data_IF_874047135068
#
_entry.id   IF_874047135068
#
_cell.length_a   1.000
_cell.length_b   1.000
_cell.length_c   1.000
_cell.angle_alpha   90.00
_cell.angle_beta   90.00
_cell.angle_gamma   90.00
#
_symmetry.space_group_name_H-M   'P 1'
#
loop_
_entity.id
_entity.type
_entity.pdbx_description
1 polymer ?
#
# COMPACT_ATOMS: atom_id res chain seq x y z
N UNK A 1 -0.96 -14.99 -29.00
CA UNK A 1 -0.35 -13.60 -29.30
C UNK A 1 -0.32 -12.77 -28.28
N UNK A 2 0.83 -12.69 -27.85
CA UNK A 2 1.81 -11.79 -26.77
C UNK A 2 1.28 -10.12 -26.81
N UNK A 3 0.67 -9.71 -26.79
CA UNK A 3 0.86 -8.30 -26.92
C UNK A 3 1.30 -7.46 -25.68
N UNK A 4 2.86 -7.13 -25.91
CA UNK A 4 3.67 -6.50 -24.92
C UNK A 4 2.35 -4.89 -25.09
N UNK A 5 2.03 -4.17 -23.88
CA UNK A 5 1.66 -3.01 -23.72
C UNK A 5 2.83 -2.51 -23.47
N UNK A 6 3.11 -1.35 -24.52
CA UNK A 6 3.97 -0.23 -24.01
C UNK A 6 2.87 0.95 -22.88
N UNK A 7 3.72 0.78 -22.23
CA UNK A 7 3.71 2.26 -20.41
C UNK A 7 3.55 3.30 -21.35
N UNK A 8 4.46 3.65 -22.45
CA UNK A 8 4.45 4.95 -22.99
C UNK A 8 3.21 5.30 -23.60
N UNK A 9 2.11 4.10 -23.75
CA UNK A 9 1.27 4.95 -24.51
C UNK A 9 0.26 6.08 -23.54
N UNK A 10 0.34 7.10 -24.58
CA UNK A 10 -0.35 8.47 -24.68
C UNK A 10 -1.64 8.80 -23.61
N UNK A 11 -2.31 7.76 -23.57
CA UNK A 11 -3.76 7.16 -23.34
C UNK A 11 -3.80 6.24 -22.05
N UNK A 12 -3.02 7.04 -20.79
CA UNK A 12 -3.84 6.27 -19.72
C UNK A 12 -5.01 5.44 -19.99
N UNK A 13 -4.94 4.01 -19.74
CA UNK A 13 -6.62 3.14 -19.65
C UNK A 13 -7.07 4.32 -18.67
N UNK A 14 -8.51 4.54 -18.92
CA UNK A 14 -9.63 5.38 -17.86
C UNK A 14 -9.86 3.94 -17.10
N UNK A 15 -9.34 3.14 -16.24
CA UNK A 15 -10.20 2.95 -15.16
C UNK A 15 -11.42 3.54 -14.47
N UNK A 16 -12.06 4.34 -15.16
CA UNK A 16 -12.95 5.38 -14.53
C UNK A 16 -14.08 3.72 -14.34
N UNK A 17 -14.35 2.76 -12.69
CA UNK A 17 -15.19 2.13 -12.72
C UNK A 17 -16.34 2.46 -13.08
N UNK A 18 -17.06 2.06 -14.15
CA UNK A 18 -18.71 2.53 -14.57
C UNK A 18 -19.60 2.53 -13.71
N UNK A 19 -19.34 1.42 -12.55
CA UNK A 19 -20.31 0.46 -11.92
C UNK A 19 -20.15 0.78 -10.21
N UNK A 20 -19.76 1.79 -10.30
CA UNK A 20 -19.92 2.76 -8.82
C UNK A 20 -19.59 3.85 -8.99
N UNK A 21 -21.14 4.87 -8.77
CA UNK A 21 -21.00 6.02 -9.19
C UNK A 21 -19.93 6.85 -9.03
N UNK A 22 -19.01 7.16 -9.09
CA UNK A 22 -18.24 7.92 -8.69
C UNK A 22 -18.82 9.53 -8.34
N UNK A 23 -18.78 10.12 -7.02
CA UNK A 23 -19.53 11.63 -6.60
C UNK A 23 -17.94 12.22 -7.10
N UNK A 24 -17.27 12.21 -7.41
CA UNK A 24 -16.03 12.90 -8.29
C UNK A 24 -16.61 13.49 -9.36
N UNK A 25 -16.95 14.31 -9.43
CA UNK A 25 -16.46 15.09 -11.11
C UNK A 25 -15.84 14.84 -11.84
N UNK A 26 -15.76 15.90 -12.98
CA UNK A 26 -14.86 15.48 -14.30
C UNK A 26 -13.12 14.96 -13.90
N UNK A 27 -13.09 15.79 -12.60
CA UNK A 27 -11.62 15.75 -12.38
C UNK A 27 -11.07 14.97 -11.05
N UNK A 28 -10.53 13.82 -11.07
CA UNK A 28 -9.76 12.62 -10.06
C UNK A 28 -8.75 13.85 -8.89
N UNK A 29 -8.13 14.76 -9.08
CA UNK A 29 -7.01 15.25 -8.78
C UNK A 29 -7.62 16.79 -8.90
N UNK A 30 -8.18 17.50 -8.41
CA UNK A 30 -8.57 18.41 -8.51
C UNK A 30 -6.95 20.00 -8.23
N UNK A 31 -6.89 19.16 -6.44
CA UNK A 31 -5.68 19.76 -6.10
C UNK A 31 -4.20 19.86 -6.94
N UNK A 32 -4.35 19.40 -7.92
CA UNK A 32 -3.22 19.13 -8.74
C UNK A 32 -3.38 19.60 -10.11
N UNK A 33 -4.46 19.99 -10.54
CA UNK A 33 -4.73 20.75 -11.42
C UNK A 33 -4.00 22.12 -12.42
N UNK A 34 -3.83 22.71 -11.16
CA UNK A 34 -3.03 24.28 -11.65
C UNK A 34 -2.22 23.82 -11.71
N UNK A 35 -0.81 22.57 -11.10
CA UNK A 35 -0.17 22.44 -11.30
C UNK A 35 0.66 22.84 -12.69
N UNK A 36 2.27 22.90 -12.82
CA UNK A 36 2.50 22.59 -14.72
C UNK A 36 2.61 21.35 -14.22
N UNK A 37 2.72 20.98 -15.85
CA UNK A 37 3.53 19.38 -16.28
C UNK A 37 5.11 18.60 -15.80
N UNK A 38 5.07 18.32 -15.85
CA UNK A 38 6.86 17.53 -15.07
C UNK A 38 7.30 16.94 -16.59
N UNK A 39 8.39 17.52 -16.63
CA UNK A 39 9.38 17.19 -18.17
C UNK A 39 9.18 15.03 -17.54
N UNK A 40 9.35 14.12 -18.88
CA UNK A 40 8.99 13.15 -19.07
C UNK A 40 10.15 12.39 -18.95
N UNK A 41 10.49 11.66 -18.05
CA UNK A 41 11.71 10.60 -18.20
C UNK A 41 11.39 9.12 -19.01
N UNK A 42 12.12 9.08 -19.30
CA UNK A 42 11.70 7.37 -20.20
C UNK A 42 11.99 6.32 -19.26
N UNK A 43 10.86 5.29 -19.20
CA UNK A 43 11.09 3.79 -18.45
C UNK A 43 12.24 3.29 -19.06
N UNK A 44 12.83 2.90 -18.28
CA UNK A 44 14.15 2.37 -18.63
C UNK A 44 13.66 0.55 -18.87
N UNK A 45 14.42 -0.44 -19.71
CA UNK A 45 13.97 -1.36 -20.14
C UNK A 45 13.71 -3.14 -18.88
N UNK A 46 14.29 -2.04 -17.48
CA UNK A 46 14.19 -3.45 -16.10
C UNK A 46 12.62 -3.04 -15.82
N UNK A 47 11.69 -1.89 -16.39
CA UNK A 47 10.91 -1.42 -15.42
C UNK A 47 9.09 -1.55 -16.78
N UNK A 48 9.41 -2.82 -16.68
CA UNK A 48 8.16 -3.64 -17.56
C UNK A 48 7.62 -4.75 -16.66
N UNK A 49 6.48 -4.54 -17.29
CA UNK A 49 5.37 -6.02 -16.36
C UNK A 49 4.76 -6.46 -17.55
N UNK A 50 4.35 -7.95 -17.57
CA UNK A 50 4.27 -8.55 -18.37
C UNK A 50 2.49 -7.96 -18.48
N UNK A 51 1.43 -7.81 -19.05
CA UNK A 51 0.06 -7.68 -18.90
C UNK A 51 -0.59 -9.10 -19.66
N UNK A 52 -1.25 -9.88 -18.57
CA UNK A 52 -1.72 -10.76 -18.85
C UNK A 52 -3.16 -10.57 -18.21
N UNK A 53 -4.61 -10.84 -19.03
CA UNK A 53 -5.80 -10.92 -18.89
C UNK A 53 -5.92 -12.38 -18.67
N UNK A 54 -5.80 -12.89 -17.54
CA UNK A 54 -5.95 -14.46 -17.78
C UNK A 54 -7.56 -14.66 -17.09
N UNK A 55 -7.71 -15.76 -17.35
CA UNK A 55 -9.01 -16.63 -16.57
C UNK A 55 -9.02 -16.02 -14.97
N UNK A 56 -7.85 -16.37 -14.35
CA UNK A 56 -7.84 -16.13 -12.84
C UNK A 56 -8.23 -14.52 -11.94
N UNK A 57 -7.22 -13.28 -13.52
CA UNK A 57 -7.59 -12.14 -13.21
C UNK A 57 -9.43 -11.97 -13.39
N UNK A 58 -9.98 -12.58 -14.32
CA UNK A 58 -11.82 -12.18 -14.75
C UNK A 58 -12.41 -12.79 -13.59
N UNK A 59 -11.93 -13.87 -12.10
CA UNK A 59 -12.36 -14.34 -11.48
C UNK A 59 -12.45 -13.39 -10.41
N UNK A 60 -10.79 -13.15 -9.80
CA UNK A 60 -11.51 -11.95 -9.52
C UNK A 60 -12.19 -10.65 -9.27
N UNK A 61 -11.54 -10.34 -10.48
CA UNK A 61 -12.19 -9.52 -11.04
C UNK A 61 -14.05 -9.34 -11.01
N UNK A 62 -14.43 -10.05 -11.64
CA UNK A 62 -15.77 -10.68 -10.86
C UNK A 62 -16.69 -10.47 -9.06
N UNK A 63 -15.02 -11.22 -8.41
CA UNK A 63 -15.58 -11.37 -7.07
C UNK A 63 -15.34 -9.99 -6.79
N UNK A 64 -14.62 -9.11 -7.25
CA UNK A 64 -14.25 -7.45 -6.35
C UNK A 64 -15.92 -6.77 -6.84
N UNK A 65 -16.37 -7.09 -8.19
CA UNK A 65 -17.65 -6.25 -8.76
C UNK A 65 -19.02 -6.53 -8.05
N UNK A 66 -18.85 -8.52 -7.76
CA UNK A 66 -20.41 -8.52 -7.44
C UNK A 66 -20.58 -8.28 -5.49
N UNK A 67 -19.16 -7.77 -5.32
CA UNK A 67 -19.46 -7.51 -3.65
C UNK A 67 -18.95 -6.05 -3.31
N UNK A 68 -19.37 -5.30 -4.01
CA UNK A 68 -18.94 -4.13 -4.32
C UNK A 68 -18.48 -3.33 -3.61
N UNK A 69 -16.72 -3.79 -3.83
CA UNK A 69 -15.87 -3.61 -3.24
C UNK A 69 -14.96 -2.98 -3.94
N UNK A 70 -13.79 -1.88 -3.87
CA UNK A 70 -12.36 -1.19 -4.22
C UNK A 70 -11.31 -1.77 -3.61
N UNK A 71 -10.35 -1.71 -4.65
CA UNK A 71 -8.76 -2.37 -4.43
C UNK A 71 -8.23 -0.91 -4.88
N UNK A 72 -7.11 -1.25 -4.02
CA UNK A 72 -6.08 -0.06 -3.96
C UNK A 72 -5.16 -0.30 -5.94
N UNK A 73 -5.43 -1.70 -5.95
CA UNK A 73 -5.06 -2.36 -7.28
C UNK A 73 -5.26 -1.56 -8.30
N UNK A 74 -6.82 -0.83 -8.59
CA UNK A 74 -6.92 -0.38 -9.53
C UNK A 74 -6.71 1.34 -8.94
N UNK A 75 -7.26 1.63 -8.01
CA UNK A 75 -7.11 2.73 -7.24
C UNK A 75 -5.69 3.52 -7.88
N UNK A 76 -4.58 2.78 -7.57
CA UNK A 76 -3.52 3.04 -7.90
C UNK A 76 -2.89 3.42 -9.05
N UNK A 77 -3.40 2.35 -9.90
CA UNK A 77 -2.80 2.09 -11.31
C UNK A 77 -1.76 1.00 -10.94
N UNK A 78 -1.83 0.04 -10.11
CA UNK A 78 -1.26 -0.59 -10.14
C UNK A 78 -0.74 -1.44 -11.32
N UNK A 79 0.91 -1.65 -11.50
CA UNK A 79 1.88 -2.50 -12.79
C UNK A 79 1.39 -4.00 -12.11
N UNK A 80 1.29 -4.54 -11.34
CA UNK A 80 1.47 -5.71 -10.74
C UNK A 80 0.01 -6.12 -11.07
N UNK A 81 -1.37 -5.44 -11.20
CA UNK A 81 -3.04 -6.06 -10.92
C UNK A 81 -2.66 -7.49 -11.70
N UNK A 82 -2.49 -7.72 -13.16
CA UNK A 82 -2.55 -9.03 -13.82
C UNK A 82 -1.85 -9.92 -13.06
N UNK A 83 -0.71 -10.08 -12.61
CA UNK A 83 0.24 -11.07 -11.60
C UNK A 83 -0.85 -10.92 -10.91
N UNK A 84 -1.32 -10.23 -9.70
CA UNK A 84 -1.20 -10.59 -8.32
C UNK A 84 -3.07 -11.56 -8.61
N UNK A 85 -4.16 -10.07 -9.59
CA UNK A 85 -5.13 -11.02 -9.44
C UNK A 85 -5.54 -12.39 -10.37
N UNK A 86 -4.06 -13.01 -10.75
CA UNK A 86 -3.99 -14.37 -11.57
C UNK A 86 -3.74 -15.60 -10.55
N UNK A 87 -2.85 -15.15 -9.37
CA UNK A 87 -2.89 -15.93 -8.34
C UNK A 87 -4.24 -15.37 -7.19
N UNK A 88 -5.08 -14.72 -7.55
CA UNK A 88 -6.45 -14.27 -6.33
C UNK A 88 -5.54 -13.72 -5.45
N UNK A 89 -4.69 -12.77 -6.01
CA UNK A 89 -4.11 -11.87 -4.59
C UNK A 89 -5.03 -10.30 -4.86
N UNK A 90 -5.30 -10.00 -3.99
CA UNK A 90 -6.21 -8.71 -4.28
C UNK A 90 -5.95 -7.56 -2.64
N UNK A 91 -5.22 -6.60 -2.64
CA UNK A 91 -5.98 -5.30 -1.56
C UNK A 91 -6.83 -4.79 -2.05
N UNK A 92 -7.40 -4.97 -0.46
CA UNK A 92 -8.88 -4.07 -0.65
C UNK A 92 -8.43 -3.26 -0.08
N UNK A 93 -9.28 -1.66 -0.81
CA UNK A 93 -8.81 -0.82 0.20
C UNK A 93 -10.39 0.16 0.70
N UNK A 94 -10.61 -0.18 1.90
CA UNK A 94 -12.16 0.04 2.79
C UNK A 94 -12.28 1.46 2.47
N UNK A 95 -13.30 2.19 2.95
CA UNK A 95 -13.43 3.26 3.23
C UNK A 95 -14.17 4.28 1.86
N UNK A 96 -14.03 3.51 0.87
CA UNK A 96 -14.13 4.44 -0.29
C UNK A 96 -12.92 4.37 -1.38
N UNK A 97 -13.23 5.22 -2.59
CA UNK A 97 -11.81 5.82 -3.60
C UNK A 97 -11.23 7.24 -3.36
N UNK A 98 -12.08 8.01 -2.26
CA UNK A 98 -11.93 9.11 -2.14
C UNK A 98 -11.04 9.41 -0.98
N UNK A 99 -9.76 10.10 -0.97
CA UNK A 99 -9.48 10.29 0.02
C UNK A 99 -9.38 11.64 0.50
N UNK A 100 -9.61 12.17 1.40
CA UNK A 100 -9.11 13.37 2.60
C UNK A 100 -7.99 14.02 2.31
N UNK A 101 -6.77 13.22 2.20
CA UNK A 101 -5.42 13.72 2.13
C UNK A 101 -5.00 13.97 0.32
N UNK A 102 -3.90 14.30 -0.33
CA UNK A 102 -3.47 15.23 -0.97
C UNK A 102 -1.81 14.38 -1.03
N UNK A 103 -1.51 13.65 -1.42
CA UNK A 103 -0.69 13.37 -1.38
C UNK A 103 0.08 13.28 -2.49
N UNK A 104 1.63 14.25 -2.73
CA UNK A 104 1.96 14.02 -4.52
C UNK A 104 2.09 13.19 -5.33
N UNK A 105 2.54 11.99 -4.53
CA UNK A 105 2.49 10.86 -5.75
C UNK A 105 1.25 9.86 -5.80
N UNK A 106 0.56 10.13 -5.17
CA UNK A 106 -0.72 9.16 -4.83
C UNK A 106 -1.47 9.12 -5.70
N UNK A 107 -2.03 8.09 -7.00
CA UNK A 107 -3.12 8.39 -8.03
C UNK A 107 -4.36 8.09 -7.11
N UNK A 108 -4.57 7.70 -5.96
CA UNK A 108 -6.04 7.59 -5.22
C UNK A 108 -6.70 9.16 -5.17
N UNK A 109 -8.14 8.95 -5.35
CA UNK A 109 -8.61 10.22 -6.13
C UNK A 109 -8.19 11.26 -4.69
N UNK A 110 -8.66 12.38 -4.78
CA UNK A 110 -8.80 13.30 -3.55
C UNK A 110 -9.77 14.26 -3.46
N UNK A 111 -10.66 14.43 -2.44
CA UNK A 111 -11.93 14.86 -2.32
C UNK A 111 -12.57 14.78 -1.08
N UNK A 112 -13.94 14.97 -1.08
CA UNK A 112 -14.68 14.10 0.02
C UNK A 112 -15.80 13.06 -0.07
N UNK A 113 -15.22 12.59 0.77
CA UNK A 113 -15.84 10.77 0.82
C UNK A 113 -17.11 10.62 1.41
N UNK A 114 -17.75 9.74 0.28
CA UNK A 114 -19.29 8.67 1.05
C UNK A 114 -19.23 8.65 2.59
N UNK A 115 -20.13 8.80 2.97
CA UNK A 115 -20.51 8.16 4.45
C UNK A 115 -19.92 6.88 3.85
N UNK A 116 -19.09 5.66 5.48
CA UNK A 116 -18.86 4.58 5.56
C UNK A 116 -19.94 3.62 5.09
N UNK A 117 -19.82 2.70 4.40
CA UNK A 117 -20.98 1.29 3.76
C UNK A 117 -20.70 0.35 5.34
N UNK A 118 -22.23 0.64 6.06
CA UNK A 118 -21.89 -0.51 6.77
C UNK A 118 -21.89 -2.16 6.31
N UNK A 119 -22.02 -2.26 5.31
CA UNK A 119 -21.96 -3.75 4.50
C UNK A 119 -20.83 -3.83 4.32
N UNK A 120 -19.47 -2.71 4.16
CA UNK A 120 -18.26 -2.93 3.54
C UNK A 120 -17.73 -4.51 4.32
N UNK A 121 -17.65 -4.13 5.75
CA UNK A 121 -17.29 -5.91 6.65
C UNK A 121 -17.36 -6.69 5.75
N UNK A 122 -19.31 -6.70 5.83
CA UNK A 122 -19.27 -8.21 5.76
C UNK A 122 -18.79 -8.83 4.03
N UNK A 123 -18.92 -7.49 3.44
CA UNK A 123 -18.61 -7.82 1.50
C UNK A 123 -17.08 -8.41 1.49
N UNK A 124 -16.24 -7.36 2.18
CA UNK A 124 -15.10 -7.65 2.51
C UNK A 124 -14.65 -9.50 3.06
N UNK A 125 -15.57 -9.53 4.01
CA UNK A 125 -15.22 -11.40 4.45
C UNK A 125 -15.97 -12.38 3.29
N UNK A 126 -16.84 -11.90 2.80
CA UNK A 126 -17.47 -12.98 1.88
C UNK A 126 -16.55 -13.19 0.32
N UNK A 127 -15.88 -11.78 -0.15
CA UNK A 127 -14.85 -11.78 -1.39
C UNK A 127 -13.63 -12.44 -0.50
N UNK A 128 -13.28 -12.54 0.64
CA UNK A 128 -11.85 -13.26 0.86
C UNK A 128 -12.18 -14.52 1.13
N UNK A 129 -13.34 -14.93 2.01
CA UNK A 129 -13.55 -16.47 1.71
C UNK A 129 -14.18 -17.07 0.10
N UNK A 130 -14.53 -16.04 -0.89
CA UNK A 130 -14.87 -16.41 -2.00
C UNK A 130 -13.59 -16.89 -2.69
N UNK A 131 -12.41 -16.00 -2.73
CA UNK A 131 -11.27 -16.19 -2.93
C UNK A 131 -10.14 -16.96 -2.41
N UNK A 132 -10.80 -17.64 -1.69
CA UNK A 132 -9.59 -18.67 -0.65
C UNK A 132 -8.20 -18.06 -0.40
N UNK A 133 -8.49 -16.88 0.10
CA UNK A 133 -6.73 -16.05 0.23
C UNK A 133 -6.55 -16.94 1.52
N UNK A 134 -5.37 -17.09 1.88
CA UNK A 134 -4.59 -17.50 2.67
C UNK A 134 -3.93 -16.23 3.23
N UNK A 135 -3.63 -15.07 2.58
CA UNK A 135 -3.25 -14.25 3.58
C UNK A 135 -3.99 -13.23 2.71
N UNK A 136 -4.44 -11.28 3.50
CA UNK A 136 -5.69 -10.73 2.62
C UNK A 136 -4.49 -9.03 3.50
N UNK A 137 -4.50 -8.27 2.43
CA UNK A 137 -4.29 -7.13 2.87
C UNK A 137 -5.39 -6.04 2.90
N UNK A 138 -5.03 -5.31 3.75
CA UNK A 138 -6.73 -4.61 4.02
C UNK A 138 -6.00 -3.14 4.15
N UNK A 139 -6.12 -2.01 3.32
CA UNK A 139 -5.65 -0.47 3.34
C UNK A 139 -7.11 0.03 3.16
N UNK A 140 -6.76 1.56 3.68
CA UNK A 140 -7.94 2.57 3.39
C UNK A 140 -7.06 3.59 2.70
N UNK A 141 -8.37 4.40 2.08
CA UNK A 141 -8.17 5.89 1.83
C UNK A 141 -7.87 6.86 3.48
N UNK A 142 -7.44 7.72 3.75
CA UNK A 142 -7.16 8.39 4.77
C UNK A 142 -8.76 9.39 4.68
N UNK A 143 -9.54 9.43 6.28
CA UNK A 143 -10.73 9.60 6.67
C UNK A 143 -10.91 10.75 7.64
N UNK A 144 -9.98 11.79 7.34
CA UNK A 144 -9.80 12.86 8.28
C UNK A 144 -11.29 13.40 8.43
N UNK A 145 -12.05 13.32 8.21
CA UNK A 145 -13.64 13.45 8.26
C UNK A 145 -14.40 12.42 9.48
N UNK A 146 -13.79 11.36 10.02
CA UNK A 146 -14.29 10.78 10.87
C UNK A 146 -13.98 10.59 11.89
N UNK A 147 -13.89 10.93 13.25
CA UNK A 147 -13.70 10.99 14.80
C UNK A 147 -12.38 10.23 14.70
N UNK A 148 -12.39 9.07 14.36
CA UNK A 148 -11.16 7.56 15.03
C UNK A 148 -10.55 7.69 13.47
N UNK A 149 -10.81 8.79 12.99
CA UNK A 149 -9.94 8.14 11.34
C UNK A 149 -10.19 7.05 10.50
N UNK A 150 -11.68 5.98 10.90
CA UNK A 150 -11.71 5.11 10.38
C UNK A 150 -10.81 3.75 11.12
N UNK A 151 -10.02 3.82 12.40
CA UNK A 151 -10.11 2.65 13.01
C UNK A 151 -11.24 1.71 13.43
N UNK A 152 -12.23 1.81 13.42
CA UNK A 152 -13.49 1.01 14.13
C UNK A 152 -13.92 0.14 13.19
N UNK A 153 -13.71 1.40 11.63
CA UNK A 153 -13.79 -0.04 10.77
C UNK A 153 -13.02 -0.97 10.17
N UNK A 154 -11.60 -0.80 10.32
CA UNK A 154 -10.71 -1.98 10.06
C UNK A 154 -10.68 -2.92 11.39
N UNK A 155 -11.30 -2.02 12.29
CA UNK A 155 -11.40 -3.40 13.18
C UNK A 155 -13.01 -4.33 13.28
N UNK A 156 -13.82 -3.94 12.39
CA UNK A 156 -14.79 -4.48 11.85
C UNK A 156 -14.43 -5.44 11.01
N UNK A 157 -13.91 -4.95 9.81
CA UNK A 157 -13.81 -5.48 8.79
C UNK A 157 -12.44 -6.85 9.37
N UNK A 158 -11.57 -7.00 10.06
CA UNK A 158 -10.56 -7.53 10.57
C UNK A 158 -11.40 -8.89 11.68
N UNK A 159 -12.48 -8.03 12.41
CA UNK A 159 -13.24 -9.46 12.77
C UNK A 159 -14.57 -9.95 12.31
N UNK A 160 -14.78 -9.57 11.12
CA UNK A 160 -15.83 -10.22 9.67
C UNK A 160 -14.77 -10.98 8.65
N UNK A 161 -13.71 -10.97 8.69
CA UNK A 161 -13.11 -11.98 8.08
C UNK A 161 -12.70 -13.06 8.65
N UNK A 162 -12.03 -12.91 10.05
CA UNK A 162 -11.82 -14.10 11.10
C UNK A 162 -12.85 -14.90 11.50
N UNK A 163 -13.91 -13.92 11.46
CA UNK A 163 -15.46 -15.29 11.14
C UNK A 163 -15.48 -15.96 10.38
N UNK A 164 -15.39 -15.70 9.17
CA UNK A 164 -15.99 -16.26 8.03
C UNK A 164 -14.68 -17.11 7.47
N UNK A 165 -13.13 -17.20 7.55
CA UNK A 165 -11.79 -17.65 7.17
C UNK A 165 -11.07 -17.12 7.97
N UNK A 166 -10.90 -17.94 9.23
CA UNK A 166 -10.30 -17.79 10.57
C UNK A 166 -8.67 -18.45 10.43
N UNK A 167 -8.54 -19.08 9.47
CA UNK A 167 -7.30 -19.69 8.76
C UNK A 167 -6.62 -18.57 7.94
N UNK A 168 -7.39 -17.23 7.57
CA UNK A 168 -6.62 -16.16 6.38
C UNK A 168 -5.68 -15.41 7.54
N UNK A 169 -4.84 -15.23 6.92
CA UNK A 169 -3.93 -13.92 8.08
C UNK A 169 -4.05 -12.59 7.36
N UNK A 170 -3.99 -11.74 8.05
CA UNK A 170 -4.63 -10.33 7.69
C UNK A 170 -3.36 -8.98 7.86
N UNK A 171 -2.89 -8.50 7.00
CA UNK A 171 -2.17 -7.18 6.71
C UNK A 171 -3.04 -6.17 6.99
N UNK A 172 -2.75 -5.11 7.80
CA UNK A 172 -3.38 -4.00 7.51
C UNK A 172 -2.45 -3.08 7.03
N UNK A 173 -2.64 -2.41 6.22
CA UNK A 173 -2.17 -0.76 6.06
C UNK A 173 -2.74 0.47 6.10
N UNK A 174 -2.32 0.92 7.27
CA UNK A 174 -3.01 2.01 7.69
C UNK A 174 -2.45 2.87 7.76
N UNK A 175 -3.45 4.09 7.74
CA UNK A 175 -2.89 5.52 7.99
C UNK A 175 -2.49 5.83 8.66
N UNK A 176 -1.79 7.49 9.05
CA UNK A 176 -0.94 7.72 10.17
C UNK A 176 -2.24 7.97 11.24
N UNK A 177 -3.35 7.72 11.51
CA UNK A 177 -4.51 8.34 12.64
C UNK A 177 -4.17 9.61 13.18
N UNK A 178 -3.39 10.52 12.34
CA UNK A 178 -3.37 11.45 12.56
C UNK A 178 -4.23 12.81 13.82
N UNK A 179 -4.21 12.70 15.14
CA UNK A 179 -4.71 13.86 16.03
C UNK A 179 -6.04 13.01 15.89
N UNK A 180 -5.57 11.41 16.01
CA UNK A 180 -7.31 10.62 16.08
C UNK A 180 -6.75 10.03 17.46
N UNK A 181 -6.97 10.35 18.88
CA UNK A 181 -6.73 9.34 19.50
C UNK A 181 -7.32 7.98 19.69
N UNK A 182 -6.65 7.21 20.44
CA UNK A 182 -7.50 5.36 20.54
C UNK A 182 -7.66 4.75 19.37
N UNK A 183 -7.19 5.17 18.09
CA UNK A 183 -7.42 4.91 16.71
C UNK A 183 -6.45 3.69 16.83
N UNK A 184 -5.29 3.88 17.02
CA UNK A 184 -3.74 3.01 16.79
C UNK A 184 -4.09 1.57 18.17
N UNK A 185 -4.72 1.87 19.10
CA UNK A 185 -4.58 0.69 20.21
C UNK A 185 -6.25 0.03 19.93
N UNK A 186 -7.28 0.69 18.87
CA UNK A 186 -8.17 -0.21 18.39
C UNK A 186 -7.90 -1.03 17.34
N UNK A 187 -7.08 -0.75 16.05
CA UNK A 187 -6.86 -1.12 15.36
C UNK A 187 -5.85 -2.57 15.89
N UNK A 188 -4.72 -2.42 16.95
CA UNK A 188 -4.10 -3.04 17.51
C UNK A 188 -4.55 -4.35 17.96
N UNK A 189 -5.83 -3.55 18.81
CA UNK A 189 -6.50 -4.93 19.65
C UNK A 189 -7.07 -5.48 18.93
N UNK A 190 -7.39 -5.61 17.62
CA UNK A 190 -8.83 -6.02 16.67
C UNK A 190 -7.59 -7.68 16.29
N UNK A 191 -6.23 -7.56 16.55
CA UNK A 191 -5.49 -8.46 16.17
C UNK A 191 -4.73 -8.72 14.58
N UNK A 192 -4.75 -7.89 13.73
CA UNK A 192 -3.56 -8.04 12.72
C UNK A 192 -2.79 -8.89 13.12
N UNK A 193 -2.42 -9.62 12.03
CA UNK A 193 -1.12 -10.50 12.10
C UNK A 193 0.36 -9.38 11.10
N UNK A 194 0.22 -8.39 10.56
CA UNK A 194 0.75 -8.04 10.28
C UNK A 194 -0.21 -6.03 10.01
N UNK A 195 0.99 -5.21 11.10
CA UNK A 195 0.71 -4.10 10.93
C UNK A 195 1.31 -3.38 10.31
N UNK A 196 1.15 -2.79 8.89
CA UNK A 196 2.07 -1.60 7.80
C UNK A 196 1.19 -0.46 7.78
N UNK A 197 2.62 0.63 8.46
CA UNK A 197 2.60 2.22 7.95
C UNK A 197 3.63 2.06 7.20
N UNK A 198 3.11 2.56 5.52
CA UNK A 198 4.41 3.10 5.04
C UNK A 198 4.94 4.20 5.42
N UNK A 199 6.33 4.76 5.14
CA UNK A 199 7.00 5.89 5.18
C UNK A 199 6.93 6.72 3.81
N UNK A 200 6.38 6.10 2.66
CA UNK A 200 7.01 6.49 1.55
C UNK A 200 8.17 7.25 1.31
N UNK A 201 8.95 8.51 1.98
CA UNK A 201 9.99 8.47 1.22
C UNK A 201 10.75 9.40 2.70
N UNK A 202 11.77 9.76 2.80
CA UNK A 202 12.59 10.44 3.25
C UNK A 202 12.11 11.71 4.40
N UNK A 203 12.81 12.01 5.38
CA UNK A 203 12.33 12.71 6.24
C UNK A 203 12.51 14.24 5.35
N UNK A 204 13.44 14.72 4.97
CA UNK A 204 13.46 16.15 3.66
C UNK A 204 12.65 16.21 2.61
N UNK A 205 12.01 14.78 2.29
CA UNK A 205 11.31 14.75 1.22
C UNK A 205 9.69 15.06 2.11
N UNK A 206 9.64 14.62 3.35
CA UNK A 206 8.49 14.30 3.47
C UNK A 206 7.03 15.22 3.48
N UNK A 207 7.43 16.41 3.49
CA UNK A 207 6.25 17.56 3.59
C UNK A 207 6.07 18.10 1.77
N UNK A 208 6.61 17.75 0.97
CA UNK A 208 6.79 17.85 -0.32
C UNK A 208 6.22 16.78 -1.08
N UNK A 209 6.05 15.21 -0.31
CA UNK A 209 5.63 14.50 -0.97
C UNK A 209 4.33 13.88 0.16
N UNK A 210 4.01 14.48 0.67
CA UNK A 210 3.00 13.56 1.89
C UNK A 210 2.84 15.40 2.72
N UNK A 211 2.60 16.27 2.42
CA UNK A 211 1.59 17.40 2.87
C UNK A 211 0.74 16.70 4.26
N UNK A 212 0.34 16.03 4.29
CA UNK A 212 -0.56 15.84 5.55
C UNK A 212 -0.20 14.85 6.60
N UNK A 213 0.95 14.16 5.85
CA UNK A 213 1.76 13.58 7.17
C UNK A 213 2.73 13.84 7.89
N UNK A 214 3.09 13.31 9.35
CA UNK A 214 4.28 13.52 9.46
C UNK A 214 5.38 12.56 10.05
N UNK A 215 6.88 12.60 9.67
CA UNK A 215 7.30 12.03 9.82
C UNK A 215 7.44 10.74 10.78
N UNK A 216 8.14 11.58 11.71
CA UNK A 216 8.22 11.18 12.97
C UNK A 216 7.18 10.89 14.29
N UNK A 217 5.94 11.31 13.28
CA UNK A 217 4.20 10.78 14.10
C UNK A 217 4.69 9.29 13.16
N UNK A 218 4.83 9.24 12.37
CA UNK A 218 4.74 8.03 11.27
C UNK A 218 5.82 6.81 11.64
N UNK A 219 6.84 7.26 12.25
CA UNK A 219 7.91 6.63 13.31
C UNK A 219 7.24 5.55 14.67
N UNK A 220 6.54 7.00 15.29
CA UNK A 220 6.17 6.58 16.66
C UNK A 220 4.87 6.01 16.67
N UNK A 221 4.32 5.95 15.37
CA UNK A 221 3.19 5.09 15.22
C UNK A 221 3.65 3.55 14.85
N UNK A 222 4.11 3.16 13.72
CA UNK A 222 4.80 2.05 14.00
C UNK A 222 5.66 1.18 15.12
N UNK A 223 6.32 2.24 16.15
CA UNK A 223 6.59 1.88 17.69
C UNK A 223 5.61 1.83 18.32
N UNK A 224 4.69 2.38 18.44
CA UNK A 224 3.85 2.02 19.13
C UNK A 224 2.70 1.05 19.31
N UNK A 225 2.87 0.31 18.00
CA UNK A 225 2.29 -0.83 17.14
C UNK A 225 3.13 -2.37 17.94
N UNK A 226 4.42 -1.67 18.20
CA UNK A 226 5.07 -3.10 19.22
C UNK A 226 5.13 -2.73 20.54
N UNK A 227 4.99 -1.48 21.01
CA UNK A 227 4.42 -1.01 22.57
C UNK A 227 3.16 -2.00 22.95
N UNK A 228 2.31 -1.70 22.27
CA UNK A 228 1.06 -2.38 22.24
C UNK A 228 1.24 -3.93 22.32
N UNK A 229 1.41 -4.33 20.66
CA UNK A 229 1.94 -6.42 21.04
C UNK A 229 2.80 -6.12 20.36
N UNK A 230 4.01 -6.41 20.96
CA UNK A 230 5.45 -7.25 20.93
C UNK A 230 5.37 -8.45 19.85
N UNK A 231 4.21 -8.86 20.12
CA UNK A 231 4.36 -10.19 18.83
C UNK A 231 3.77 -9.79 17.22
N UNK A 232 3.36 -8.78 17.39
CA UNK A 232 2.54 -8.35 15.73
C UNK A 232 4.04 -8.06 14.92
N UNK A 233 4.10 -8.57 13.99
CA UNK A 233 4.72 -8.39 12.54
C UNK A 233 4.29 -6.33 12.15
N UNK A 234 5.55 -5.88 12.19
CA UNK A 234 5.12 -4.05 11.81
C UNK A 234 6.43 -4.17 10.64
N UNK A 235 5.73 -3.18 9.44
CA UNK A 235 5.69 -3.46 7.84
C UNK A 235 5.90 -2.18 7.58
N UNK A 236 6.80 -1.68 7.12
CA UNK A 236 6.93 -0.27 6.37
C UNK A 236 7.69 -0.28 4.80
N UNK A 237 7.35 0.67 4.24
CA UNK A 237 7.43 0.82 2.68
C UNK A 237 8.30 2.13 2.39
N UNK A 238 9.03 2.52 1.20
CA UNK A 238 9.66 3.49 1.09
C UNK A 238 9.60 2.89 -0.83
N UNK A 239 9.29 4.36 -1.26
CA UNK A 239 9.64 4.47 -2.92
C UNK A 239 10.54 5.40 -3.01
N UNK A 240 11.86 4.73 -4.01
CA UNK A 240 12.83 5.23 -4.36
C UNK A 240 12.90 6.35 -5.41
N UNK A 241 13.69 7.17 -5.94
CA UNK A 241 13.43 8.14 -7.16
C UNK A 241 12.57 9.48 -6.98
N UNK A 242 12.62 9.67 -5.97
CA UNK A 242 11.40 11.10 -5.73
C UNK A 242 12.17 12.14 -5.23
N UNK A 243 13.82 12.22 -5.44
CA UNK A 243 15.01 13.10 -4.75
C UNK A 243 15.68 12.51 -3.62
N UNK A 244 15.78 11.30 -3.55
CA UNK A 244 16.36 10.99 -2.11
C UNK A 244 17.31 10.62 -2.22
N UNK A 245 18.76 11.18 -1.42
CA UNK A 245 20.05 10.89 -1.57
C UNK A 245 20.11 9.23 -0.87
N UNK A 246 21.21 8.54 -1.68
CA UNK A 246 21.49 7.51 -0.67
C UNK A 246 21.69 7.32 0.73
N UNK A 247 22.53 8.45 1.60
CA UNK A 247 22.57 8.32 2.65
C UNK A 247 21.12 8.73 3.72
N UNK A 248 20.05 9.63 3.03
CA UNK A 248 19.11 9.53 3.51
C UNK A 248 17.94 8.32 3.67
N UNK A 249 18.53 7.45 2.67
CA UNK A 249 17.78 6.26 2.98
C UNK A 249 18.09 5.68 3.92
N UNK A 250 19.09 5.03 3.84
CA UNK A 250 19.76 4.28 4.95
C UNK A 250 19.65 4.94 6.41
N UNK A 251 19.95 6.20 6.51
CA UNK A 251 19.24 6.81 8.15
C UNK A 251 17.75 6.67 8.09
N UNK A 252 17.04 6.98 7.00
CA UNK A 252 15.43 6.46 7.36
C UNK A 252 15.54 4.76 7.85
N UNK A 253 16.50 3.56 7.05
CA UNK A 253 16.44 2.92 7.53
C UNK A 253 16.62 2.26 9.45
N UNK A 254 17.75 3.04 9.71
CA UNK A 254 18.44 3.08 10.77
C UNK A 254 16.62 3.89 12.08
N UNK A 255 16.42 4.60 11.33
CA UNK A 255 14.84 5.55 12.13
C UNK A 255 13.79 4.14 11.75
N UNK A 256 13.25 3.51 10.85
CA UNK A 256 12.52 1.93 11.24
C UNK A 256 13.05 1.05 12.40
N UNK A 257 14.57 1.16 12.34
CA UNK A 257 15.12 -0.03 13.30
C UNK A 257 14.94 0.37 14.81
N UNK A 258 14.75 1.66 14.78
CA UNK A 258 14.68 2.14 16.25
C UNK A 258 12.97 2.08 16.36
N UNK A 259 12.43 2.30 15.86
CA UNK A 259 11.03 1.75 15.44
C UNK A 259 10.38 0.16 15.91
N UNK A 260 11.68 -0.55 15.85
CA UNK A 260 11.89 -2.30 15.67
C UNK A 260 10.41 -2.41 14.42
N UNK A 261 11.03 -2.36 13.25
CA UNK A 261 9.97 -2.25 11.97
C UNK A 261 11.18 -3.58 11.98
N UNK A 262 9.66 -4.84 11.40
CA UNK A 262 10.24 -6.24 10.99
C UNK A 262 10.85 -6.27 9.47
N UNK A 263 9.62 -5.78 8.69
CA UNK A 263 9.38 -5.77 7.40
C UNK A 263 9.78 -4.75 6.66
N UNK A 264 10.76 -4.14 5.75
CA UNK A 264 10.86 -3.21 4.64
C UNK A 264 10.29 -3.76 3.25
N UNK A 265 9.82 -2.77 2.80
CA UNK A 265 9.28 -2.67 1.36
C UNK A 265 10.30 -1.50 0.50
N UNK A 266 10.85 -1.95 -0.70
CA UNK A 266 11.79 -0.55 -1.36
C UNK A 266 11.17 -1.02 -2.76
N UNK A 267 10.62 -0.05 -3.23
CA UNK A 267 10.24 0.11 -4.39
C UNK A 267 10.33 1.28 -5.59
N UNK A 268 10.39 1.12 -6.51
CA UNK A 268 10.44 2.22 -7.69
C UNK A 268 9.26 3.55 -7.46
N UNK A 269 9.67 4.59 -7.71
CA UNK A 269 8.35 5.48 -7.52
C UNK A 269 8.05 5.82 -9.12
N UNK A 270 6.57 5.39 -9.92
CA UNK A 270 6.44 5.61 -11.00
C UNK A 270 5.17 6.76 -10.67
N UNK A 271 5.62 7.41 -11.90
CA UNK A 271 4.50 8.83 -11.79
C UNK A 271 3.77 8.46 -12.56
N UNK A 272 2.02 8.73 -11.78
CA UNK A 272 0.85 8.53 -12.18
C UNK A 272 0.60 9.43 -13.67
N UNK A 273 0.44 10.29 -12.92
CA UNK A 273 0.24 11.47 -14.13
C UNK A 273 1.55 12.61 -13.91
N UNK A 274 1.78 13.32 -15.30
CA UNK A 274 2.57 14.51 -15.06
C UNK A 274 1.85 15.78 -14.08
N UNK A 275 1.39 15.78 -13.61
CA UNK A 275 0.44 16.42 -12.36
C UNK A 275 1.62 16.12 -11.09
N UNK A 276 2.02 14.99 -11.05
CA UNK A 276 2.01 14.41 -9.57
C UNK A 276 3.57 14.91 -9.41
N UNK A 277 4.09 14.31 -8.23
CA UNK A 277 5.42 14.25 -8.20
C UNK A 277 6.30 13.99 -9.21
N UNK A 278 7.43 14.80 -9.26
CA UNK A 278 8.03 14.38 -10.81
C UNK A 278 9.09 13.13 -10.15
N UNK A 279 9.08 12.34 -11.32
CA UNK A 279 10.20 11.14 -11.24
C UNK A 279 11.49 12.10 -11.10
N UNK A 280 12.71 11.66 -10.10
CA UNK A 280 13.85 12.48 -10.06
C UNK A 280 14.69 11.59 -11.01
N UNK A 281 15.28 10.15 -10.62
CA UNK A 281 15.63 8.94 -11.04
C UNK A 281 14.93 7.71 -11.53
N UNK A 282 15.27 6.88 -12.23
CA UNK A 282 14.64 5.57 -11.96
C UNK A 282 16.24 4.41 -11.19
N UNK A 283 16.10 4.01 -10.20
CA UNK A 283 16.79 3.06 -9.73
C UNK A 283 16.87 2.11 -10.47
N UNK A 284 18.57 1.81 -10.71
CA UNK A 284 19.12 0.70 -10.92
C UNK A 284 18.76 -0.82 -10.16
N UNK A 285 18.50 -2.15 -10.87
CA UNK A 285 18.23 -3.34 -9.99
C UNK A 285 19.76 -3.35 -9.15
N UNK A 286 20.74 -3.28 -9.29
CA UNK A 286 21.84 -3.69 -8.79
C UNK A 286 21.56 -2.68 -7.50
N UNK A 287 21.34 -0.97 -7.31
CA UNK A 287 21.35 -0.10 -6.49
C UNK A 287 19.57 -0.82 -5.84
N UNK A 288 18.96 -1.57 -6.26
CA UNK A 288 17.84 -1.92 -5.49
C UNK A 288 18.80 -3.17 -4.18
N UNK A 289 19.49 -4.15 -4.77
CA UNK A 289 20.29 -5.35 -4.47
C UNK A 289 21.24 -4.58 -3.28
N UNK A 290 21.94 -3.54 -3.44
CA UNK A 290 22.58 -2.74 -2.35
C UNK A 290 21.92 -2.37 -1.26
N UNK A 291 20.50 -1.96 -1.34
CA UNK A 291 19.66 -1.68 -0.31
C UNK A 291 19.21 -2.96 0.47
N UNK A 292 18.86 -3.82 -0.40
CA UNK A 292 18.35 -4.91 0.59
C UNK A 292 19.49 -5.58 1.21
N UNK A 293 20.52 -5.38 0.95
CA UNK A 293 21.90 -6.10 1.55
C UNK A 293 21.79 -5.43 2.55
N UNK A 294 21.98 -3.69 2.80
CA UNK A 294 22.37 -3.11 3.88
C UNK A 294 21.53 -3.12 4.97
N UNK A 295 19.73 -3.41 4.34
CA UNK A 295 18.78 -3.55 5.28
C UNK A 295 18.78 -5.21 6.09
N UNK A 296 19.00 -5.84 5.20
CA UNK A 296 19.37 -7.07 6.15
C UNK A 296 20.55 -7.03 7.50
N UNK A 297 21.87 -6.39 6.62
CA UNK A 297 22.79 -6.47 7.77
C UNK A 297 22.17 -5.40 8.92
N UNK A 298 21.41 -4.33 9.10
CA UNK A 298 20.66 -3.48 10.03
C UNK A 298 19.88 -3.96 10.80
N UNK A 299 19.13 -5.88 10.60
CA UNK A 299 18.36 -6.29 11.07
C UNK A 299 17.20 -6.76 10.94
N UNK A 300 16.70 -5.82 9.62
CA UNK A 300 15.47 -6.23 9.29
C UNK A 300 14.85 -7.63 9.02
N UNK A 301 13.87 -8.31 9.33
CA UNK A 301 13.60 -10.02 9.58
C UNK A 301 13.41 -10.38 8.01
N UNK A 302 12.52 -9.40 7.11
CA UNK A 302 12.40 -9.65 5.72
C UNK A 302 12.29 -8.03 5.08
N UNK A 303 13.40 -8.04 3.39
CA UNK A 303 13.40 -7.29 2.64
C UNK A 303 12.64 -7.23 1.49
N UNK A 304 11.72 -6.62 0.73
CA UNK A 304 11.77 -6.69 -0.74
C UNK A 304 11.99 -5.71 -1.14
N UNK A 305 12.99 -5.72 -2.29
CA UNK A 305 13.67 -4.60 -2.53
C UNK A 305 13.73 -5.01 -4.26
N UNK A 306 13.00 -4.02 -5.35
CA UNK A 306 12.63 -4.47 -6.52
C UNK A 306 12.37 -3.16 -7.29
N UNK A 307 12.73 -2.73 -8.38
CA UNK A 307 12.18 -1.56 -9.60
C UNK A 307 9.95 -1.75 -8.99
N UNK A 308 9.77 -3.14 -9.27
CA UNK A 308 8.04 -3.60 -9.45
C UNK A 308 7.63 -3.66 -7.93
N UNK A 309 8.39 -3.64 -6.66
CA UNK A 309 7.79 -3.86 -5.32
C UNK A 309 6.57 -3.28 -4.85
N UNK A 310 5.93 -3.62 -4.31
CA UNK A 310 4.37 -2.84 -3.92
C UNK A 310 4.46 -3.29 -2.17
N UNK A 311 4.05 -2.75 -1.32
CA UNK A 311 3.72 -2.63 0.05
C UNK A 311 2.93 -3.90 0.43
N UNK A 312 2.33 -4.17 -0.95
CA UNK A 312 1.43 -5.79 -0.91
C UNK A 312 1.66 -7.08 -2.02
N UNK A 313 2.87 -6.86 -2.64
CA UNK A 313 2.99 -7.56 -3.76
C UNK A 313 3.83 -8.64 -3.34
N UNK A 314 3.28 -9.88 -3.41
CA UNK A 314 3.82 -11.22 -2.90
C UNK A 314 3.20 -11.26 -1.54
N UNK A 315 2.75 -10.66 -0.51
CA UNK A 315 2.66 -10.31 1.08
C UNK A 315 2.39 -11.72 1.57
N UNK A 316 1.51 -12.58 0.61
CA UNK A 316 1.08 -14.10 1.29
C UNK A 316 2.63 -14.92 1.73
N UNK A 317 3.48 -14.63 0.69
CA UNK A 317 4.97 -15.40 0.50
C UNK A 317 6.00 -14.94 1.53
N UNK A 318 5.70 -13.67 1.34
CA UNK A 318 6.14 -12.86 2.39
C UNK A 318 6.09 -13.10 3.83
N UNK A 319 5.25 -12.81 4.06
CA UNK A 319 4.46 -13.43 5.74
C UNK A 319 5.07 -14.95 5.67
N UNK A 320 4.88 -15.86 4.98
CA UNK A 320 5.59 -17.09 5.67
C UNK A 320 7.24 -16.80 6.41
N UNK A 321 7.64 -16.43 4.92
CA UNK A 321 9.00 -16.28 4.97
C UNK A 321 9.55 -15.15 6.11
N UNK A 322 8.84 -14.09 6.66
CA UNK A 322 8.97 -13.55 8.18
C UNK A 322 8.43 -14.26 9.27
N UNK A 323 7.33 -14.96 9.32
CA UNK A 323 7.65 -16.06 10.17
C UNK A 323 8.52 -16.78 10.57
N UNK A 324 9.12 -17.10 9.30
CA UNK A 324 9.98 -18.32 9.55
C UNK A 324 11.16 -17.77 10.57
N UNK A 325 11.73 -16.54 9.62
CA UNK A 325 12.88 -15.65 10.14
C UNK A 325 12.69 -15.59 11.80
N UNK A 326 11.61 -14.89 12.16
CA UNK A 326 11.32 -14.86 13.30
C UNK A 326 11.39 -16.02 14.38
N UNK A 327 10.92 -16.99 13.94
CA UNK A 327 10.84 -18.66 14.65
C UNK A 327 12.35 -18.97 14.82
N UNK A 328 13.33 -18.36 13.75
CA UNK A 328 14.76 -19.22 13.96
C UNK A 328 15.39 -17.76 15.00
N UNK A 329 15.08 -17.08 15.14
CA UNK A 329 15.53 -16.20 16.14
C UNK A 329 15.75 -16.22 17.33
N UNK A 330 14.02 -17.21 17.90
CA UNK A 330 13.69 -17.21 19.11
C UNK A 330 14.22 -18.85 19.30
N UNK A 331 14.79 -19.08 18.50
CA UNK A 331 15.61 -20.63 18.83
C UNK A 331 17.17 -20.52 18.81
N UNK A 332 17.82 -19.40 19.19
CA UNK A 332 18.91 -19.00 19.79
C UNK A 332 18.75 -18.18 20.66
#
# INVERSE_FOLDING_TARGET
MVTLFDVNSKKQPSYTSKWIKSPIGKDRHPEKFHKPDTEIINKPDWIRVRSSLSKGYNETYKIVRDNNLVTVCEEAGCPNIGECWSKKHATFMIMGMICTRACAFCNVATGKPAPLDPEEPQNISQAVKAMQLSHVVITSVDRDDLMDGGAEHFEKVIHAIRQNSPSTTIEVLTPDFLRKPGALERVIAAKPDVFNHNLETVASNYLTVRPGARYFHSIRLLQRAKELDSTIFTKSGIMVGLGEKRNEVLQLMDDLRTAEVDFLTIGQYLQPTRKHHKVDSYITPEEFKSYETIAYTKGFLMVSSSPLTRSSHHAGDDFIRLKDARNKQLLF
#
